data_IF_995541641862
#
_entry.id   IF_995541641862
#
_cell.length_a   1.000
_cell.length_b   1.000
_cell.length_c   1.000
_cell.angle_alpha   90.00
_cell.angle_beta   90.00
_cell.angle_gamma   90.00
#
_symmetry.space_group_name_H-M   'P 1'
#
loop_
_entity.id
_entity.type
_entity.pdbx_description
1 polymer ?
#
# COMPACT_ATOMS: atom_id res chain seq x y z
N UNK A 1 -11.75 -17.00 -14.76
CA UNK A 1 -12.02 -16.75 -12.86
C UNK A 1 -12.75 -15.77 -13.00
N UNK A 2 -14.00 -16.08 -11.61
CA UNK A 2 -15.01 -15.15 -11.42
C UNK A 2 -14.26 -13.91 -10.25
N UNK A 3 -15.05 -12.83 -10.87
CA UNK A 3 -14.96 -11.42 -10.23
C UNK A 3 -14.98 -11.62 -9.12
N UNK A 4 -16.03 -12.44 -7.99
CA UNK A 4 -16.35 -12.51 -7.12
C UNK A 4 -14.93 -13.11 -6.36
N UNK A 5 -14.40 -13.27 -6.99
CA UNK A 5 -12.94 -14.35 -5.80
C UNK A 5 -11.71 -13.41 -5.47
N UNK A 6 -11.67 -12.14 -6.63
CA UNK A 6 -10.76 -11.56 -6.08
C UNK A 6 -11.50 -10.27 -4.85
N UNK A 7 -12.84 -10.25 -4.90
CA UNK A 7 -13.29 -9.38 -3.62
C UNK A 7 -13.19 -9.93 -2.68
N UNK A 8 -13.29 -11.23 -2.25
CA UNK A 8 -13.05 -12.21 -1.28
C UNK A 8 -11.11 -12.18 -0.87
N UNK A 9 -10.56 -12.59 -2.12
CA UNK A 9 -9.16 -12.61 -1.67
C UNK A 9 -8.75 -11.50 -1.12
N UNK A 10 -8.73 -10.17 -1.95
CA UNK A 10 -8.16 -9.22 -1.84
C UNK A 10 -7.86 -8.52 -0.68
N UNK A 11 -9.15 -8.56 0.96
CA UNK A 11 -8.89 -8.22 1.89
C UNK A 11 -8.01 -8.92 2.95
N UNK A 12 -7.95 -9.96 2.60
CA UNK A 12 -7.19 -11.32 2.88
C UNK A 12 -5.49 -10.65 2.81
N UNK A 13 -5.20 -10.65 1.43
CA UNK A 13 -4.06 -9.62 0.88
C UNK A 13 -3.68 -8.66 1.72
N UNK A 14 -4.40 -7.79 1.84
CA UNK A 14 -4.40 -6.53 2.30
C UNK A 14 -4.27 -6.95 4.04
N UNK A 15 -5.02 -7.54 4.95
CA UNK A 15 -4.52 -7.82 6.02
C UNK A 15 -3.16 -9.41 6.23
N UNK A 16 -2.57 -9.29 5.49
CA UNK A 16 -1.49 -9.52 5.63
C UNK A 16 -0.69 -8.94 5.30
N UNK A 17 -0.73 -8.03 4.35
CA UNK A 17 0.82 -6.80 4.19
C UNK A 17 0.29 -5.92 5.12
N UNK A 18 -0.14 -6.07 5.72
CA UNK A 18 -0.33 -5.07 7.15
C UNK A 18 0.56 -5.32 8.32
N UNK A 19 1.15 -6.81 8.15
CA UNK A 19 2.28 -7.19 9.54
C UNK A 19 3.06 -6.63 8.73
N UNK A 20 3.99 -5.57 9.48
CA UNK A 20 4.72 -5.43 9.53
C UNK A 20 6.22 -6.07 9.62
N UNK A 21 6.24 -7.12 9.08
CA UNK A 21 7.66 -8.07 8.85
C UNK A 21 8.42 -7.33 7.10
N UNK A 22 7.94 -6.68 6.22
CA UNK A 22 8.60 -5.97 5.30
C UNK A 22 8.50 -4.73 4.84
N UNK A 23 9.33 -3.74 4.44
CA UNK A 23 8.93 -2.59 3.39
C UNK A 23 7.60 -2.69 2.85
N UNK A 24 6.31 -2.34 3.04
CA UNK A 24 5.09 -1.90 2.39
C UNK A 24 4.85 -3.18 1.74
N UNK A 25 4.34 -4.20 2.71
CA UNK A 25 4.77 -5.93 2.51
C UNK A 25 5.14 -6.59 1.70
N UNK A 26 6.56 -5.70 0.85
CA UNK A 26 6.79 -6.16 -0.11
C UNK A 26 7.77 -7.88 0.13
N UNK A 27 7.26 -8.93 -0.67
CA UNK A 27 7.63 -10.45 -0.26
C UNK A 27 6.10 -11.33 0.26
N UNK A 28 6.06 -10.54 1.05
CA UNK A 28 4.35 -10.89 2.04
C UNK A 28 3.19 -10.55 1.23
N UNK A 29 3.22 -9.80 0.27
CA UNK A 29 2.68 -9.41 -0.73
C UNK A 29 2.22 -10.39 -1.74
N UNK A 30 3.74 -10.62 -2.32
CA UNK A 30 3.90 -11.32 -3.53
C UNK A 30 3.65 -12.73 -3.33
N UNK A 31 3.87 -13.15 -1.84
CA UNK A 31 3.60 -14.61 -1.68
C UNK A 31 2.11 -15.14 -1.51
N UNK A 32 1.87 -13.94 -0.65
CA UNK A 32 -0.27 -13.88 -0.25
C UNK A 32 -0.84 -14.05 -1.16
N UNK A 33 -0.65 -12.98 -2.72
CA UNK A 33 -1.04 -13.22 -4.16
C UNK A 33 -1.00 -14.35 -4.86
N UNK A 34 -0.05 -15.10 -4.41
CA UNK A 34 0.75 -16.17 -5.64
C UNK A 34 -0.15 -17.46 -4.62
N UNK A 35 0.06 -17.49 -3.49
CA UNK A 35 -0.70 -17.97 -2.49
C UNK A 35 -2.05 -18.88 -2.42
N UNK A 36 -2.85 -16.92 -2.51
CA UNK A 36 -4.67 -17.40 -2.59
C UNK A 36 -4.97 -17.35 -4.09
N UNK A 37 -4.32 -16.47 -5.06
CA UNK A 37 -5.04 -17.26 -6.04
C UNK A 37 -4.20 -18.26 -7.13
N UNK A 38 -3.43 -18.73 -7.27
CA UNK A 38 -2.89 -19.68 -7.18
C UNK A 38 -4.40 -20.62 -6.64
N UNK A 39 -4.51 -20.83 -5.87
CA UNK A 39 -5.43 -21.90 -5.08
C UNK A 39 -7.11 -21.97 -6.10
N UNK A 40 -7.18 -20.65 -6.53
CA UNK A 40 -8.14 -20.20 -7.10
C UNK A 40 -7.97 -20.70 -8.54
N UNK A 41 -6.65 -21.22 -9.13
CA UNK A 41 -6.83 -21.58 -10.27
C UNK A 41 -6.18 -20.61 -11.13
N UNK A 42 -5.66 -19.66 -10.63
CA UNK A 42 -4.88 -18.17 -11.46
C UNK A 42 -3.43 -19.11 -12.03
N UNK A 43 -3.03 -18.72 -12.65
CA UNK A 43 -1.47 -19.12 -13.55
C UNK A 43 -0.77 -17.72 -12.55
N UNK A 44 0.46 -18.81 -11.89
CA UNK A 44 1.72 -17.91 -10.84
C UNK A 44 1.94 -16.71 -11.71
N UNK A 45 2.57 -16.66 -12.84
CA UNK A 45 3.18 -15.58 -13.23
C UNK A 45 2.20 -14.27 -13.47
N UNK A 46 0.66 -14.64 -13.64
CA UNK A 46 -0.38 -13.35 -13.63
C UNK A 46 -0.69 -12.86 -12.36
N UNK A 47 -0.29 -13.82 -11.19
CA UNK A 47 -0.62 -13.18 -9.40
C UNK A 47 0.72 -12.35 -9.25
N UNK A 48 2.02 -13.21 -9.61
CA UNK A 48 3.16 -12.08 -9.53
C UNK A 48 2.97 -10.60 -9.95
N UNK A 49 2.41 -10.63 -11.59
CA UNK A 49 2.36 -9.57 -12.64
C UNK A 49 1.08 -8.47 -11.46
N UNK A 50 0.35 -8.77 -10.66
CA UNK A 50 -0.66 -8.30 -10.32
C UNK A 50 -0.53 -7.47 -8.95
N UNK A 51 0.39 -8.14 -7.96
CA UNK A 51 1.48 -7.34 -7.18
C UNK A 51 2.18 -6.58 -7.44
N UNK A 52 2.72 -6.58 -8.63
CA UNK A 52 3.98 -5.78 -8.79
C UNK A 52 2.63 -4.40 -9.43
N UNK A 53 1.91 -4.75 -9.89
CA UNK A 53 1.09 -3.66 -10.74
C UNK A 53 0.50 -2.70 -9.71
N UNK A 54 0.14 -3.46 -8.34
CA UNK A 54 -0.20 -2.70 -7.01
C UNK A 54 0.46 -2.06 -6.52
N UNK A 55 2.03 -2.69 -6.44
CA UNK A 55 2.89 -2.11 -5.74
C UNK A 55 3.25 -0.66 -6.47
N UNK A 56 3.38 -0.63 -8.20
CA UNK A 56 3.78 0.59 -8.55
C UNK A 56 2.62 1.56 -8.39
N UNK A 57 1.48 1.30 -8.18
CA UNK A 57 0.43 2.35 -8.39
C UNK A 57 0.51 2.68 -7.20
N UNK A 58 1.20 2.04 -5.65
CA UNK A 58 1.06 2.42 -4.30
C UNK A 58 2.07 3.48 -4.80
N UNK A 59 3.38 3.07 -5.40
CA UNK A 59 4.92 4.19 -5.27
C UNK A 59 3.64 5.36 -5.77
N UNK A 60 3.06 5.56 -7.35
CA UNK A 60 2.87 6.73 -7.80
C UNK A 60 1.89 7.46 -6.93
N UNK A 61 0.61 7.16 -6.38
CA UNK A 61 0.04 7.43 -5.12
C UNK A 61 1.01 7.98 -4.22
N UNK A 62 2.06 7.25 -3.67
CA UNK A 62 2.72 8.40 -2.90
C UNK A 62 3.59 9.45 -3.23
N UNK A 63 3.93 9.65 -4.54
CA UNK A 63 4.62 10.18 -5.09
C UNK A 63 3.74 11.80 -5.74
N UNK A 64 2.39 11.54 -5.97
CA UNK A 64 1.45 12.37 -5.94
C UNK A 64 1.26 13.14 -4.60
N UNK A 65 1.20 12.28 -3.57
CA UNK A 65 1.22 12.78 -2.44
C UNK A 65 2.43 13.55 -1.70
N UNK A 66 3.58 13.80 -2.24
CA UNK A 66 4.88 14.28 -2.23
C UNK A 66 5.10 15.25 -2.75
N UNK A 67 4.51 15.18 -4.23
CA UNK A 67 3.78 16.51 -4.68
C UNK A 67 3.55 17.35 -4.10
N UNK A 68 2.07 16.89 -3.63
CA UNK A 68 1.13 18.46 -3.28
C UNK A 68 1.87 18.38 -1.63
N UNK A 69 2.66 17.95 -1.27
CA UNK A 69 3.12 17.91 -0.06
C UNK A 69 4.16 19.08 -0.13
N UNK A 70 5.52 19.26 -1.06
CA UNK A 70 6.25 20.03 -1.19
C UNK A 70 5.27 21.17 -2.44
N UNK A 71 4.36 21.08 -2.59
CA UNK A 71 4.07 22.31 -3.37
C UNK A 71 3.13 23.52 -2.30
N UNK A 72 2.40 22.70 -1.51
CA UNK A 72 1.72 23.37 0.21
C UNK A 72 3.12 24.08 0.52
N UNK A 73 2.82 25.40 0.82
CA UNK A 73 3.83 25.60 1.85
C UNK A 73 2.73 25.64 3.08
N UNK A 74 3.10 23.96 3.53
CA UNK A 74 3.09 23.88 4.83
C UNK A 74 3.96 24.67 5.88
N UNK A 75 3.93 25.39 6.49
CA UNK A 75 4.60 26.18 7.06
C UNK A 75 4.72 25.81 8.53
N UNK A 76 5.93 25.05 8.37
CA UNK A 76 6.13 24.09 9.51
C UNK A 76 6.44 25.10 10.70
N UNK A 77 6.63 26.54 10.68
CA UNK A 77 7.34 26.84 11.30
C UNK A 77 6.33 27.97 12.40
N UNK A 78 4.95 27.87 11.42
CA UNK A 78 3.37 28.37 12.22
C UNK A 78 2.99 27.10 13.29
N UNK A 79 3.31 25.65 12.73
CA UNK A 79 3.01 24.67 13.83
C UNK A 79 3.66 24.39 14.96
N UNK A 80 5.33 24.94 14.86
CA UNK A 80 6.28 24.54 15.87
C UNK A 80 5.59 26.14 16.93
N UNK A 81 4.93 27.05 16.14
CA UNK A 81 5.01 28.55 17.39
C UNK A 81 3.71 28.16 18.10
N UNK A 82 2.70 27.36 17.55
CA UNK A 82 1.73 27.15 18.52
C UNK A 82 1.92 25.87 20.07
N UNK A 83 2.58 25.08 19.45
CA UNK A 83 2.55 23.99 20.29
C UNK A 83 3.55 24.70 21.50
N UNK A 84 4.11 25.32 21.54
CA UNK A 84 5.20 26.51 22.39
C UNK A 84 4.61 27.35 23.04
N UNK A 85 2.96 28.12 22.85
CA UNK A 85 2.54 28.98 23.21
C UNK A 85 1.49 27.91 24.06
N UNK A 86 0.94 26.67 23.82
CA UNK A 86 -0.07 26.26 24.84
C UNK A 86 0.75 25.51 25.92
N UNK A 87 2.19 25.55 26.00
CA UNK A 87 2.93 25.15 27.43
C UNK A 87 3.33 26.15 28.60
N UNK A 88 2.75 27.03 28.28
CA UNK A 88 3.00 28.18 29.43
C UNK A 88 1.78 28.97 29.71
#
# INVERSE_FOLDING_TARGET
TNFFYYLMLLPIVWLISMIPITLNGLGLRESAFVFLFVSVGMNKEAAVSISILVFLLAVIQGLLGSIFFIFDKVDIKSIKRGSLSDDK
#
